data_IF_467385784237
#
_entry.id   IF_467385784237
#
_cell.length_a   1.000
_cell.length_b   1.000
_cell.length_c   1.000
_cell.angle_alpha   90.00
_cell.angle_beta   90.00
_cell.angle_gamma   90.00
#
_symmetry.space_group_name_H-M   'P 1'
#
loop_
_entity.id
_entity.type
_entity.pdbx_description
1 polymer ?
#
# COMPACT_ATOMS: atom_id res chain seq x y z
N UNK A 1 18.27 -45.52 31.36
CA UNK A 1 16.74 -45.42 30.41
C UNK A 1 16.20 -43.99 30.20
N UNK A 2 16.29 -43.40 28.30
CA UNK A 2 16.65 -42.19 27.96
C UNK A 2 15.71 -41.15 28.37
N UNK A 3 16.37 -39.78 28.68
CA UNK A 3 15.80 -38.40 28.46
C UNK A 3 16.15 -38.12 27.40
N UNK A 4 16.13 -38.31 26.34
CA UNK A 4 16.71 -37.81 25.04
C UNK A 4 15.04 -37.61 24.23
N UNK A 5 14.84 -36.00 24.86
CA UNK A 5 13.01 -36.52 23.86
C UNK A 5 12.56 -34.44 24.46
N UNK A 6 13.55 -33.34 24.77
CA UNK A 6 13.14 -32.11 24.71
C UNK A 6 13.98 -31.35 23.56
N UNK A 7 14.71 -31.57 22.81
CA UNK A 7 15.35 -30.41 22.10
C UNK A 7 14.80 -29.95 20.94
N UNK A 8 13.99 -31.15 19.91
CA UNK A 8 13.98 -30.80 18.48
C UNK A 8 12.68 -30.07 18.71
N UNK A 9 11.73 -29.91 19.63
CA UNK A 9 10.53 -29.58 19.42
C UNK A 9 10.95 -27.65 19.71
N UNK A 10 11.34 -27.39 20.41
CA UNK A 10 12.09 -25.98 20.61
C UNK A 10 12.52 -25.52 19.42
N UNK A 11 13.75 -26.03 18.57
CA UNK A 11 14.28 -25.69 16.98
C UNK A 11 13.21 -25.64 15.96
N UNK A 12 12.60 -26.50 16.16
CA UNK A 12 11.49 -26.48 14.85
C UNK A 12 10.36 -24.98 14.72
N UNK A 13 9.78 -24.77 15.99
CA UNK A 13 9.07 -23.59 16.55
C UNK A 13 9.55 -22.40 16.39
N UNK A 14 11.08 -22.42 16.53
CA UNK A 14 11.57 -21.38 15.99
C UNK A 14 12.49 -21.19 15.12
N UNK A 15 12.65 -22.12 14.48
CA UNK A 15 12.69 -21.84 12.52
C UNK A 15 11.21 -21.46 11.61
N UNK A 16 10.30 -22.25 12.35
CA UNK A 16 9.14 -21.87 11.55
C UNK A 16 8.39 -20.16 12.01
N UNK A 17 8.92 -19.56 13.21
CA UNK A 17 8.48 -18.35 13.44
C UNK A 17 9.89 -17.63 12.80
N UNK A 18 10.85 -17.64 12.51
CA UNK A 18 11.29 -16.98 12.27
C UNK A 18 11.43 -17.17 10.71
N UNK A 19 11.00 -18.20 9.90
CA UNK A 19 10.70 -17.73 8.45
C UNK A 19 9.28 -16.77 7.96
N UNK A 20 8.30 -16.96 9.30
CA UNK A 20 6.85 -16.16 9.00
C UNK A 20 7.45 -14.56 9.49
N UNK A 21 8.23 -14.12 10.17
CA UNK A 21 9.07 -13.28 9.81
C UNK A 21 9.38 -12.98 9.19
N UNK A 22 10.32 -13.45 8.22
CA UNK A 22 10.74 -13.14 6.90
C UNK A 22 9.52 -12.74 5.89
N UNK A 23 8.82 -13.79 6.06
CA UNK A 23 7.40 -13.31 4.87
C UNK A 23 7.11 -12.19 5.48
N UNK A 24 6.67 -11.59 6.14
CA UNK A 24 5.91 -10.95 7.10
C UNK A 24 7.18 -9.03 6.54
N UNK A 25 8.27 -9.66 6.68
CA UNK A 25 9.06 -8.31 6.32
C UNK A 25 9.27 -7.96 4.69
N UNK A 26 9.03 -9.31 3.97
CA UNK A 26 9.10 -9.48 2.49
C UNK A 26 7.88 -9.01 2.08
N UNK A 27 6.59 -9.21 2.78
CA UNK A 27 5.41 -8.31 2.43
C UNK A 27 5.65 -7.01 2.48
N UNK A 28 5.78 -6.43 3.49
CA UNK A 28 6.29 -4.85 3.55
C UNK A 28 6.66 -4.20 2.99
N UNK A 29 8.23 -5.34 2.33
CA UNK A 29 9.39 -4.67 1.22
C UNK A 29 7.62 -4.62 0.02
N UNK A 30 7.58 -5.08 -0.17
CA UNK A 30 6.41 -5.11 -1.67
C UNK A 30 5.54 -4.38 -1.37
N UNK A 31 4.65 -4.08 -0.34
CA UNK A 31 4.17 -3.18 0.00
C UNK A 31 4.62 -1.39 -0.31
N UNK A 32 5.99 -1.77 0.45
CA UNK A 32 6.94 0.05 -0.23
C UNK A 32 7.10 0.31 -1.01
N UNK A 33 7.64 -1.21 -2.03
CA UNK A 33 7.66 -1.08 -3.72
C UNK A 33 6.55 -0.59 -4.55
N UNK A 34 5.60 -0.78 -4.25
CA UNK A 34 4.12 -0.47 -4.89
C UNK A 34 3.56 0.57 -4.54
N UNK A 35 4.14 1.32 -3.19
CA UNK A 35 4.04 2.68 -2.58
C UNK A 35 4.80 3.68 -3.58
N UNK A 36 5.97 2.97 -3.60
CA UNK A 36 6.87 3.79 -4.63
C UNK A 36 6.44 4.19 -6.18
N UNK A 37 5.68 2.85 -6.56
CA UNK A 37 5.48 2.90 -8.13
C UNK A 37 4.51 4.31 -7.92
N UNK A 38 3.67 4.24 -6.88
CA UNK A 38 2.34 5.40 -7.00
C UNK A 38 2.28 6.30 -6.88
N UNK A 39 3.69 7.22 -5.99
CA UNK A 39 4.10 8.41 -5.67
C UNK A 39 4.85 8.59 -7.18
N UNK A 40 6.10 8.04 -7.58
CA UNK A 40 6.26 8.39 -8.71
C UNK A 40 5.05 8.41 -10.18
N UNK A 41 3.93 7.64 -10.25
CA UNK A 41 2.82 7.99 -11.25
C UNK A 41 2.31 8.99 -10.80
N UNK A 42 2.15 9.46 -9.66
CA UNK A 42 1.55 10.31 -9.26
C UNK A 42 1.98 11.70 -9.33
N UNK A 43 3.63 11.74 -9.42
CA UNK A 43 4.15 12.66 -9.47
C UNK A 43 4.79 13.23 -11.17
N UNK A 44 4.38 11.71 -11.85
CA UNK A 44 4.37 12.31 -13.52
C UNK A 44 2.96 12.48 -14.01
N UNK A 45 1.95 12.39 -12.99
CA UNK A 45 0.53 13.33 -13.75
C UNK A 45 0.89 14.20 -13.03
N UNK A 46 1.26 15.07 -12.15
CA UNK A 46 1.91 16.47 -11.85
C UNK A 46 2.38 16.54 -12.58
N UNK A 47 3.52 16.36 -13.47
CA UNK A 47 4.12 17.38 -13.99
C UNK A 47 3.57 17.23 -15.46
N UNK A 48 2.13 16.26 -16.01
CA UNK A 48 1.44 16.63 -17.08
C UNK A 48 0.74 17.84 -16.53
N UNK A 49 -0.19 17.80 -15.95
CA UNK A 49 -0.96 18.70 -15.44
C UNK A 49 0.00 20.14 -15.50
N UNK A 50 1.22 20.11 -15.04
CA UNK A 50 1.79 21.22 -15.57
C UNK A 50 2.15 22.20 -16.90
N UNK A 51 2.58 21.15 -17.89
CA UNK A 51 2.61 21.16 -18.93
C UNK A 51 1.45 21.29 -19.85
N UNK A 52 0.30 20.49 -19.37
CA UNK A 52 -1.26 21.04 -19.78
C UNK A 52 -1.69 22.53 -19.76
N UNK A 53 -1.54 23.40 -18.30
CA UNK A 53 -1.74 24.67 -18.20
C UNK A 53 -0.85 25.25 -18.03
N UNK A 54 0.52 25.24 -19.02
CA UNK A 54 1.75 25.88 -19.87
C UNK A 54 1.09 26.10 -21.28
N UNK A 55 0.42 24.67 -21.78
CA UNK A 55 0.53 25.22 -23.34
C UNK A 55 -1.79 25.28 -23.63
N UNK A 56 -2.56 25.49 -22.22
CA UNK A 56 -3.57 26.19 -22.65
C UNK A 56 -3.90 27.53 -23.06
N UNK A 57 -2.52 28.43 -22.65
CA UNK A 57 -2.50 29.75 -23.44
C UNK A 57 -2.47 30.00 -25.46
N UNK A 58 -2.12 28.71 -25.64
CA UNK A 58 -1.51 28.39 -27.12
C UNK A 58 -3.00 28.15 -28.06
N UNK A 59 -3.97 27.94 -27.88
CA UNK A 59 -5.19 27.35 -28.58
C UNK A 59 -5.26 26.09 -29.13
N UNK A 60 -4.41 25.13 -28.62
CA UNK A 60 -4.13 23.68 -29.17
C UNK A 60 -5.10 22.98 -27.85
N UNK A 61 -6.03 22.42 -28.66
CA UNK A 61 -7.05 21.41 -28.09
C UNK A 61 -6.35 20.11 -27.60
N UNK A 62 -5.45 19.85 -26.20
CA UNK A 62 -5.36 18.96 -26.27
C UNK A 62 -6.30 17.48 -26.04
N UNK A 63 -5.86 16.46 -26.88
CA UNK A 63 -6.73 15.23 -26.77
C UNK A 63 -6.80 14.63 -25.12
N UNK A 64 -7.86 14.58 -25.04
CA UNK A 64 -7.89 14.35 -23.48
C UNK A 64 -7.64 12.87 -22.71
N UNK A 65 -6.50 12.87 -21.87
CA UNK A 65 -6.01 11.68 -21.84
C UNK A 65 -6.73 10.69 -20.68
N UNK A 66 -7.71 11.11 -20.80
CA UNK A 66 -9.18 10.22 -20.02
C UNK A 66 -10.19 10.38 -20.29
N UNK A 67 -11.48 9.46 -20.35
CA UNK A 67 -12.51 9.11 -20.99
C UNK A 67 -13.37 10.69 -20.53
N UNK A 68 -13.50 10.74 -19.03
CA UNK A 68 -14.12 11.48 -18.57
C UNK A 68 -13.81 12.47 -17.64
N UNK A 69 -12.77 12.50 -17.25
CA UNK A 69 -12.19 13.46 -16.09
C UNK A 69 -10.85 14.06 -16.77
N UNK A 70 -10.90 15.13 -16.04
CA UNK A 70 -9.11 16.02 -16.38
C UNK A 70 -8.68 15.23 -15.64
N UNK A 71 -7.17 15.79 -16.30
CA UNK A 71 -5.98 15.26 -15.62
C UNK A 71 -5.25 15.71 -14.27
N UNK A 72 -5.98 16.78 -14.10
CA UNK A 72 -6.06 17.80 -12.54
C UNK A 72 -6.58 16.67 -11.28
N UNK A 73 -7.99 16.17 -11.84
CA UNK A 73 -8.61 15.52 -10.85
C UNK A 73 -7.71 13.98 -11.24
N UNK A 74 -7.72 13.41 -12.15
CA UNK A 74 -6.61 12.31 -11.55
C UNK A 74 -5.49 11.94 -11.00
N UNK A 75 -4.88 13.09 -10.77
CA UNK A 75 -3.49 13.94 -10.14
C UNK A 75 -4.15 13.97 -8.90
N UNK A 76 -5.21 14.56 -8.61
CA UNK A 76 -5.69 14.52 -7.03
C UNK A 76 -5.98 13.59 -6.69
N UNK A 77 -7.15 12.79 -7.16
CA UNK A 77 -7.31 11.57 -6.53
C UNK A 77 -5.90 10.26 -6.38
N UNK A 78 -5.15 10.44 -7.55
CA UNK A 78 -3.79 9.65 -7.57
C UNK A 78 -3.22 9.99 -5.93
N UNK A 79 -2.68 11.40 -5.72
CA UNK A 79 -2.22 12.21 -4.86
C UNK A 79 -2.76 11.55 -3.36
N UNK A 80 -4.10 11.49 -3.73
CA UNK A 80 -5.13 11.57 -1.98
C UNK A 80 -4.29 9.56 -2.05
N UNK A 81 -5.06 8.81 -2.96
CA UNK A 81 -4.58 7.53 -2.84
C UNK A 81 -3.44 6.88 -2.33
N UNK A 82 -1.89 7.81 -3.03
CA UNK A 82 -0.46 8.03 -2.44
C UNK A 82 -0.84 7.91 -1.24
N UNK A 83 -1.03 8.77 -0.70
CA UNK A 83 -0.97 9.52 0.83
C UNK A 83 -1.12 8.74 2.01
N UNK A 84 -2.72 7.90 1.66
CA UNK A 84 -3.56 6.78 2.41
C UNK A 84 -2.51 5.39 2.60
N UNK A 85 -1.95 5.19 1.21
CA UNK A 85 -1.05 3.84 1.16
C UNK A 85 -0.33 4.07 1.65
N UNK A 86 0.63 5.74 2.06
CA UNK A 86 2.25 5.92 2.93
C UNK A 86 1.61 5.34 4.50
N UNK A 87 0.46 6.11 4.70
CA UNK A 87 0.15 6.21 5.99
C UNK A 87 -0.19 4.60 6.15
N UNK A 88 -0.91 3.65 5.87
CA UNK A 88 -1.35 2.38 5.91
C UNK A 88 -0.17 1.78 5.98
N UNK A 89 1.06 1.82 5.03
CA UNK A 89 2.26 1.40 5.25
C UNK A 89 2.98 1.58 6.62
N UNK A 90 3.39 2.75 6.85
CA UNK A 90 3.75 3.12 8.13
C UNK A 90 3.08 2.61 9.25
N UNK A 91 1.96 2.83 9.33
CA UNK A 91 0.73 2.16 10.72
C UNK A 91 1.48 0.62 10.54
N UNK A 92 1.43 -0.15 9.38
CA UNK A 92 2.11 -1.74 9.03
C UNK A 92 3.43 -2.05 9.71
N UNK A 93 4.27 -1.01 9.40
CA UNK A 93 5.70 -0.95 10.13
C UNK A 93 5.58 -0.79 11.31
N UNK A 94 4.94 0.09 12.05
CA UNK A 94 4.97 -0.07 13.71
C UNK A 94 3.94 -1.24 14.22
N UNK A 95 3.24 -1.72 13.81
CA UNK A 95 2.49 -2.88 14.16
C UNK A 95 3.46 -3.95 14.73
N UNK A 96 4.18 -4.52 13.11
CA UNK A 96 5.25 -5.22 13.34
C UNK A 96 6.82 -4.76 14.03
N UNK A 97 7.03 -4.05 14.29
CA UNK A 97 7.68 -3.51 15.76
C UNK A 97 7.20 -3.82 16.78
N UNK A 98 5.86 -3.26 16.97
CA UNK A 98 5.16 -3.72 18.21
C UNK A 98 4.79 -5.13 18.75
N UNK A 99 4.82 -5.82 17.74
CA UNK A 99 4.32 -7.36 17.72
C UNK A 99 5.85 -8.28 18.13
N UNK A 100 6.75 -7.72 17.85
CA UNK A 100 8.07 -8.34 18.21
C UNK A 100 8.30 -8.13 20.13
N UNK A 101 7.71 -7.02 20.64
CA UNK A 101 7.68 -6.70 21.94
C UNK A 101 6.74 -7.07 22.68
N UNK A 102 5.40 -7.60 21.96
CA UNK A 102 4.56 -7.76 22.79
C UNK A 102 4.13 -9.29 23.12
N UNK A 103 4.04 -9.54 24.61
CA UNK A 103 4.01 -10.75 25.17
C UNK A 103 2.51 -10.85 25.61
N UNK A 104 1.48 -10.34 25.55
CA UNK A 104 0.07 -10.36 25.76
C UNK A 104 -0.93 -10.57 24.41
N UNK A 105 -1.52 -12.24 24.64
CA UNK A 105 -2.72 -12.61 23.93
C UNK A 105 -3.03 -11.34 23.34
N UNK A 106 -4.30 -10.73 24.20
CA UNK A 106 -5.31 -9.28 23.82
C UNK A 106 -4.44 -8.49 22.63
N UNK A 107 -2.85 -7.78 22.98
CA UNK A 107 -2.50 -7.13 22.31
C UNK A 107 -2.23 -7.85 20.92
N UNK A 108 -1.38 -8.88 20.96
CA UNK A 108 -1.57 -9.57 19.74
C UNK A 108 -2.93 -9.70 18.58
N UNK A 109 -3.64 -9.69 18.89
CA UNK A 109 -5.10 -10.12 18.55
C UNK A 109 -5.53 -8.23 17.77
N UNK A 110 -5.27 -7.39 19.18
CA UNK A 110 -5.62 -6.21 18.80
C UNK A 110 -4.33 -5.54 17.38
N UNK A 111 -3.30 -5.76 17.51
CA UNK A 111 -2.65 -5.78 16.27
C UNK A 111 -2.74 -6.35 14.98
N UNK A 112 -3.56 -7.87 15.11
CA UNK A 112 -3.83 -8.78 13.93
C UNK A 112 -5.19 -8.04 13.57
N UNK A 113 -5.95 -7.35 14.45
CA UNK A 113 -7.34 -7.01 13.84
C UNK A 113 -7.17 -5.26 13.37
N UNK A 114 -6.19 -4.60 13.83
CA UNK A 114 -5.60 -3.56 13.25
C UNK A 114 -5.17 -3.89 11.58
N UNK A 115 -4.20 -4.51 11.83
CA UNK A 115 -3.62 -4.79 10.18
C UNK A 115 -4.57 -5.16 9.65
N UNK A 116 -5.87 -6.16 9.45
CA UNK A 116 -6.23 -6.49 8.78
C UNK A 116 -7.71 -5.52 8.24
N UNK A 117 -7.93 -4.70 9.05
CA UNK A 117 -8.79 -3.13 8.64
C UNK A 117 -8.60 -2.45 7.41
N UNK A 118 -7.05 -2.33 7.48
CA UNK A 118 -6.93 -1.51 7.36
C UNK A 118 -7.09 0.38 7.33
N UNK A 119 -6.71 0.74 8.14
CA UNK A 119 -7.90 1.92 8.66
C UNK A 119 -7.48 3.10 7.89
N UNK A 120 -6.37 3.22 7.61
CA UNK A 120 -6.33 4.61 6.43
C UNK A 120 -6.41 4.10 5.18
N UNK A 121 -6.40 3.20 4.17
CA UNK A 121 -6.95 2.56 3.33
C UNK A 121 -8.37 2.31 3.07
N UNK A 122 -9.09 2.10 4.10
CA UNK A 122 -11.24 1.95 3.77
C UNK A 122 -11.32 2.64 2.79
N UNK A 123 -11.37 3.68 2.05
CA UNK A 123 -11.88 4.79 1.47
C UNK A 123 -11.29 4.26 -0.04
N UNK A 124 -10.15 3.71 0.08
CA UNK A 124 -9.21 3.85 -1.54
C UNK A 124 -10.29 2.85 -2.67
N UNK A 125 -10.97 2.03 -2.39
CA UNK A 125 -11.60 0.90 -3.20
C UNK A 125 -12.14 1.71 -4.39
N UNK A 126 -12.85 2.67 -4.18
CA UNK A 126 -13.80 3.32 -5.03
C UNK A 126 -13.25 4.44 -6.06
N UNK A 127 -12.32 5.02 -5.25
CA UNK A 127 -11.15 5.07 -6.06
C UNK A 127 -10.30 5.25 -7.35
N UNK A 128 -10.23 4.01 -6.85
CA UNK A 128 -8.96 2.89 -7.63
C UNK A 128 -9.87 2.70 -8.54
N UNK A 129 -11.27 2.24 -8.44
CA UNK A 129 -11.86 1.72 -9.56
C UNK A 129 -12.18 2.62 -10.41
N UNK A 130 -12.69 3.60 -9.27
CA UNK A 130 -12.52 4.75 -10.84
C UNK A 130 -11.47 5.38 -11.78
N UNK A 131 -10.54 5.19 -11.15
CA UNK A 131 -9.40 5.36 -12.20
C UNK A 131 -8.95 4.54 -13.07
N UNK A 132 -9.32 2.79 -12.72
CA UNK A 132 -9.39 1.83 -13.57
C UNK A 132 -10.31 2.19 -14.68
N UNK A 133 -11.44 2.93 -14.46
CA UNK A 133 -12.36 3.13 -15.62
C UNK A 133 -11.97 4.02 -16.37
N UNK A 134 -11.42 5.09 -15.75
CA UNK A 134 -11.24 6.41 -16.40
C UNK A 134 -9.80 5.84 -17.54
N UNK A 135 -9.01 5.25 -17.31
CA UNK A 135 -7.57 4.68 -18.11
C UNK A 135 -7.71 3.22 -18.82
N UNK A 136 -9.25 3.45 -19.22
CA UNK A 136 -9.78 1.60 -19.78
C UNK A 136 -8.84 0.41 -19.13
N UNK A 137 -8.43 0.29 -18.41
CA UNK A 137 -8.17 -0.87 -17.66
C UNK A 137 -9.27 -1.76 -17.27
N UNK A 138 -10.43 -1.03 -16.91
CA UNK A 138 -11.64 -1.83 -17.01
C UNK A 138 -12.84 -1.33 -17.94
N UNK A 139 -13.41 -2.22 -18.19
CA UNK A 139 -14.71 -1.93 -19.38
C UNK A 139 -15.55 -0.91 -18.55
N UNK A 140 -16.50 -0.35 -19.27
CA UNK A 140 -17.65 0.96 -18.59
C UNK A 140 -18.72 0.38 -18.77
#
# INVERSE_FOLDING_TARGET
IEEEGDKGWGGIKGRKLEMLCKELHKTLENLAKLQAKMEKSTSTTKEICNLENYHSGNGNCQTPLFHTWPTTYFYEVSLKLSEMYKKEILFKCIIVEELTHAKNQNLILSYLSMWLYQPYAENSRLDVESMLLETGHQAL
#
